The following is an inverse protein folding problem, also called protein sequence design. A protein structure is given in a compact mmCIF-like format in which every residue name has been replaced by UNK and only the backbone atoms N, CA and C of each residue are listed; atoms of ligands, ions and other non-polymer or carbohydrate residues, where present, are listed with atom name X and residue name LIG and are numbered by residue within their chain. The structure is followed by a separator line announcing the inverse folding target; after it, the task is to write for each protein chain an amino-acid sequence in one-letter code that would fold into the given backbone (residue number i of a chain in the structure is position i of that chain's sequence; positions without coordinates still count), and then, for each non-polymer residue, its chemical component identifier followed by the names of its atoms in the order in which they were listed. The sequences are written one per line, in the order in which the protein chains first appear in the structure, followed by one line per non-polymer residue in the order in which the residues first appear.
data_IF_245775018311
#
_entry.id   IF_245775018311
#
_cell.length_a   1.000
_cell.length_b   1.000
_cell.length_c   1.000
_cell.angle_alpha   90.00
_cell.angle_beta   90.00
_cell.angle_gamma   90.00
#
_symmetry.space_group_name_H-M   'P 1'
#
loop_
_entity.id
_entity.type
_entity.pdbx_description
1 polymer ?
#
# COMPACT_ATOMS: atom_id res chain seq x y z
N UNK A 1 4.44 12.70 -13.62
CA UNK A 1 3.50 12.25 -12.19
C UNK A 1 3.24 13.67 -10.95
N UNK A 2 2.54 13.42 -10.31
CA UNK A 2 2.44 14.26 -9.27
C UNK A 2 1.65 13.34 -8.29
N UNK A 3 1.58 13.66 -6.88
CA UNK A 3 1.25 13.10 -5.61
C UNK A 3 0.20 14.17 -4.85
N UNK A 4 -0.75 13.92 -4.80
CA UNK A 4 -1.54 14.63 -3.80
C UNK A 4 -2.86 13.95 -3.04
N UNK A 5 -3.42 14.98 -2.06
CA UNK A 5 -3.94 14.40 -0.94
C UNK A 5 -5.30 15.02 -1.65
N UNK A 6 -5.89 13.53 -2.33
CA UNK A 6 -7.90 14.01 -2.93
C UNK A 6 -8.71 14.61 -1.64
N UNK A 7 -9.61 15.29 -2.40
CA UNK A 7 -10.89 15.24 -1.50
C UNK A 7 -11.50 14.24 -1.86
N UNK A 8 -11.95 13.38 -0.21
CA UNK A 8 -12.71 12.30 -0.45
C UNK A 8 -14.19 11.80 -0.70
N UNK A 9 -14.34 12.11 -1.89
CA UNK A 9 -15.95 12.65 -2.45
C UNK A 9 -16.20 11.17 -2.74
N UNK A 10 -17.87 10.73 -2.79
CA UNK A 10 -18.07 9.84 -3.50
C UNK A 10 -17.39 9.19 -4.37
N UNK A 11 -17.31 10.06 -5.60
CA UNK A 11 -16.82 9.70 -6.95
C UNK A 11 -15.41 9.43 -7.05
N UNK A 12 -14.36 10.11 -5.93
CA UNK A 12 -13.36 9.75 -5.73
C UNK A 12 -13.04 8.37 -5.20
N UNK A 13 -13.53 8.09 -4.15
CA UNK A 13 -13.65 6.86 -3.18
C UNK A 13 -14.23 5.51 -4.43
N UNK A 14 -15.01 5.89 -4.70
CA UNK A 14 -15.45 5.13 -6.11
C UNK A 14 -14.33 4.44 -7.29
N UNK A 15 -14.28 5.75 -7.44
CA UNK A 15 -12.77 6.32 -8.56
C UNK A 15 -11.35 4.84 -8.05
N UNK A 16 -11.19 5.04 -6.86
CA UNK A 16 -10.14 4.39 -6.24
C UNK A 16 -10.06 3.02 -5.53
N UNK A 17 -11.47 2.86 -5.76
CA UNK A 17 -12.29 1.29 -5.38
C UNK A 17 -12.11 0.47 -6.76
N UNK A 18 -12.56 1.25 -7.98
CA UNK A 18 -11.87 0.63 -9.37
C UNK A 18 -10.00 0.07 -9.28
N UNK A 19 -10.08 1.30 -9.33
CA UNK A 19 -8.19 0.82 -9.28
C UNK A 19 -8.35 -0.35 -8.42
N UNK A 20 -8.42 -0.18 -7.03
CA UNK A 20 -8.36 -1.32 -6.38
C UNK A 20 -8.52 -2.14 -7.17
N UNK A 21 -9.84 -2.67 -7.45
CA UNK A 21 -10.66 -3.97 -7.51
C UNK A 21 -9.62 -4.50 -9.61
N UNK A 22 -9.17 -3.70 -9.62
CA UNK A 22 -8.27 -3.73 -11.00
C UNK A 22 -7.49 -4.57 -10.86
N UNK A 23 -6.43 -4.04 -9.58
CA UNK A 23 -4.97 -4.41 -9.15
C UNK A 23 -5.08 -5.69 -8.62
N UNK A 24 -6.16 -5.77 -7.73
CA UNK A 24 -6.46 -7.26 -7.16
C UNK A 24 -6.68 -8.28 -7.95
N UNK A 25 -7.47 -8.39 -9.38
CA UNK A 25 -8.02 -9.02 -9.67
C UNK A 25 -6.66 -9.68 -10.64
N UNK A 26 -5.39 -8.58 -10.95
CA UNK A 26 -4.70 -8.91 -11.50
C UNK A 26 -3.47 -9.76 -10.69
N UNK A 27 -3.33 -9.49 -9.77
CA UNK A 27 -2.19 -9.52 -8.34
C UNK A 27 -2.66 -10.97 -7.52
N UNK A 28 -3.53 -10.79 -7.17
CA UNK A 28 -4.40 -11.23 -6.12
C UNK A 28 -5.07 -12.76 -6.44
N UNK A 29 -4.62 -13.58 -7.02
CA UNK A 29 -4.84 -14.43 -7.66
C UNK A 29 -5.87 -15.58 -6.94
N UNK A 30 -5.65 -15.57 -5.86
CA UNK A 30 -6.05 -16.57 -4.71
C UNK A 30 -7.63 -15.80 -3.85
N UNK A 31 -8.06 -14.77 -4.91
CA UNK A 31 -9.55 -13.61 -4.27
C UNK A 31 -10.04 -14.31 -5.51
N UNK A 32 -11.40 -14.77 -4.84
CA UNK A 32 -12.71 -15.23 -5.52
C UNK A 32 -13.82 -14.02 -5.99
N UNK A 33 -14.29 -14.33 -7.29
CA UNK A 33 -15.73 -13.02 -7.33
C UNK A 33 -16.52 -12.90 -6.17
N UNK A 34 -16.41 -13.87 -5.38
CA UNK A 34 -17.13 -13.51 -4.36
C UNK A 34 -16.36 -12.70 -3.08
N UNK A 35 -15.29 -13.16 -3.17
CA UNK A 35 -14.21 -12.33 -1.82
C UNK A 35 -14.42 -10.59 -2.37
N UNK A 36 -14.08 -10.84 -3.97
CA UNK A 36 -13.86 -9.09 -4.33
C UNK A 36 -14.93 -8.31 -4.27
N UNK A 37 -16.36 -8.87 -3.64
CA UNK A 37 -17.83 -8.65 -3.50
C UNK A 37 -17.76 -8.22 -2.33
N UNK A 38 -17.40 -9.05 -1.58
CA UNK A 38 -17.30 -9.35 0.01
C UNK A 38 -16.43 -7.92 0.15
N UNK A 39 -15.60 -7.32 -0.03
CA UNK A 39 -14.49 -6.99 0.27
C UNK A 39 -14.81 -5.61 0.15
N UNK A 40 -15.28 -5.44 -1.21
CA UNK A 40 -15.55 -3.38 -1.86
C UNK A 40 -15.93 -2.81 -0.79
N UNK A 41 -17.41 -3.17 -0.19
CA UNK A 41 -17.60 -2.29 0.89
C UNK A 41 -16.41 -2.30 2.10
N UNK A 42 -15.46 -2.83 2.46
CA UNK A 42 -14.71 -2.37 3.35
C UNK A 42 -13.75 -1.90 2.78
N UNK A 43 -13.45 -1.67 1.59
CA UNK A 43 -12.14 -1.02 1.00
C UNK A 43 -13.06 0.56 0.94
N UNK A 44 -14.23 0.52 -0.01
CA UNK A 44 -14.71 1.79 -0.12
C UNK A 44 -14.60 2.52 1.57
N UNK A 45 -15.10 2.10 2.29
CA UNK A 45 -15.47 2.43 4.00
C UNK A 45 -13.79 3.12 4.20
N UNK A 46 -12.89 2.14 4.22
CA UNK A 46 -11.57 2.43 4.21
C UNK A 46 -10.94 3.99 3.68
N UNK A 47 -11.05 3.91 2.56
CA UNK A 47 -10.80 5.06 1.59
C UNK A 47 -11.46 6.10 2.11
N UNK A 48 -13.02 5.97 2.36
CA UNK A 48 -13.34 6.83 3.05
C UNK A 48 -12.90 7.83 4.04
N UNK A 49 -12.26 6.99 5.10
CA UNK A 49 -11.90 7.06 6.55
C UNK A 49 -10.51 6.82 7.29
N UNK A 50 -9.53 6.09 5.90
CA UNK A 50 -8.01 6.34 6.53
C UNK A 50 -7.51 7.49 6.77
N UNK A 51 -6.76 7.99 8.04
CA UNK A 51 -5.95 9.00 8.30
C UNK A 51 -5.55 9.63 7.28
N UNK A 52 -4.65 9.34 6.37
CA UNK A 52 -4.25 9.81 5.21
C UNK A 52 -3.98 9.36 4.21
N UNK A 53 -4.41 9.99 2.89
CA UNK A 53 -5.14 9.40 1.82
C UNK A 53 -3.77 10.07 0.66
N UNK A 54 -3.01 9.62 -0.28
CA UNK A 54 -2.27 10.10 -1.76
C UNK A 54 -2.69 9.83 -2.44
N UNK A 55 -2.58 10.04 -3.56
CA UNK A 55 -2.85 9.32 -4.89
C UNK A 55 -1.99 10.05 -5.95
N UNK A 56 -1.29 9.16 -6.60
CA UNK A 56 -0.44 9.89 -7.71
C UNK A 56 -1.01 9.55 -9.11
N UNK A 57 -0.93 10.71 -9.50
CA UNK A 57 -1.54 10.96 -11.06
C UNK A 57 -0.31 11.05 -12.11
N UNK A 58 -0.88 10.41 -13.61
CA UNK A 58 -0.35 10.31 -14.85
C UNK A 58 -0.93 11.01 -15.62
N UNK A 59 -0.63 11.90 -15.99
CA UNK A 59 -1.43 12.84 -17.27
C UNK A 59 -3.02 13.36 -16.88
N UNK A 60 -3.02 13.40 -15.32
CA UNK A 60 -4.28 13.69 -14.67
C UNK A 60 -5.08 12.03 -14.84
N UNK A 61 -4.30 10.97 -14.82
CA UNK A 61 -5.08 9.89 -14.86
C UNK A 61 -4.81 9.16 -13.42
N UNK A 62 -6.10 8.60 -12.42
CA UNK A 62 -4.99 8.22 -11.18
C UNK A 62 -4.63 7.04 -11.01
N UNK A 63 -3.21 6.75 -11.07
CA UNK A 63 -2.13 5.78 -11.04
C UNK A 63 -1.89 4.84 -10.60
N UNK A 64 -2.32 5.54 -8.36
CA UNK A 64 -1.94 5.14 -7.77
C UNK A 64 -2.72 5.62 -6.82
N UNK A 65 -2.30 4.54 -5.27
CA UNK A 65 -3.02 5.20 -3.73
C UNK A 65 -2.04 4.81 -2.78
N UNK A 66 -1.96 5.24 -1.78
CA UNK A 66 -1.30 4.95 -0.67
C UNK A 66 -2.09 5.28 0.59
N UNK A 67 -2.79 5.20 1.23
CA UNK A 67 -3.41 5.11 2.13
C UNK A 67 -2.66 4.61 3.96
N UNK A 68 -2.29 5.74 4.74
CA UNK A 68 -1.58 5.29 6.19
C UNK A 68 -2.96 5.56 7.02
N UNK A 69 -2.33 4.61 8.29
CA UNK A 69 -2.96 5.26 9.58
C UNK A 69 -1.32 5.30 10.60
N UNK A 70 -1.23 6.54 10.88
CA UNK A 70 -0.18 6.50 12.13
C UNK A 70 1.19 6.35 10.90
N UNK A 71 1.66 5.10 11.97
CA UNK A 71 3.00 4.71 11.11
C UNK A 71 3.11 3.90 10.54
N UNK A 72 1.75 3.32 9.28
CA UNK A 72 1.39 2.28 8.90
C UNK A 72 0.99 2.21 7.70
N UNK A 73 1.58 1.59 6.66
CA UNK A 73 1.10 1.55 5.43
C UNK A 73 -0.33 0.58 5.31
N UNK A 74 -1.54 1.01 5.32
CA UNK A 74 -2.62 0.31 5.23
C UNK A 74 -3.22 -0.03 4.05
N UNK A 75 -2.58 0.38 2.62
CA UNK A 75 -3.71 0.33 1.12
C UNK A 75 -1.95 0.61 0.70
N UNK A 76 -2.00 0.05 -0.65
CA UNK A 76 -1.20 0.72 -1.42
C UNK A 76 -1.40 0.03 -2.96
N UNK A 77 -2.10 0.49 -3.69
CA UNK A 77 -2.52 -0.25 -5.17
C UNK A 77 -1.65 1.05 -6.40
N UNK A 78 -1.73 0.27 -7.05
CA UNK A 78 -1.16 0.49 -8.98
C UNK A 78 -1.90 0.05 -9.62
N UNK A 79 -2.48 0.77 -10.70
CA UNK A 79 -3.40 0.25 -11.68
C UNK A 79 -2.54 -0.21 -12.50
N UNK A 80 -3.33 -1.51 -13.02
CA UNK A 80 -1.95 -2.87 -13.52
C UNK A 80 -1.50 -2.27 -15.06
N UNK A 81 -2.67 -0.75 -15.78
CA UNK A 81 -1.86 -0.16 -16.82
C UNK A 81 -0.61 0.86 -16.44
N UNK A 82 -0.35 0.68 -15.64
CA UNK A 82 0.91 1.57 -14.57
C UNK A 82 2.22 0.86 -14.07
N UNK A 83 2.14 -0.49 -13.86
CA UNK A 83 2.82 -1.21 -12.99
C UNK A 83 4.36 -0.81 -14.19
N UNK A 84 5.29 -1.20 -13.52
CA UNK A 84 6.65 -1.51 -14.17
C UNK A 84 7.30 0.02 -14.07
N UNK A 85 6.67 1.01 -13.85
CA UNK A 85 6.69 3.12 -13.95
C UNK A 85 7.11 3.39 -12.30
N UNK A 86 7.28 2.32 -11.60
CA UNK A 86 8.13 2.84 -10.20
C UNK A 86 7.20 3.62 -9.38
N UNK A 87 5.37 3.70 -9.42
CA UNK A 87 4.78 4.64 -9.13
C UNK A 87 4.64 4.10 -7.85
N UNK A 88 4.22 2.72 -7.34
CA UNK A 88 4.20 2.21 -5.91
C UNK A 88 5.12 2.96 -4.52
N UNK A 89 6.65 2.55 -5.45
CA UNK A 89 7.89 3.40 -4.87
C UNK A 89 7.71 4.69 -4.40
N UNK A 90 7.59 5.27 -5.20
CA UNK A 90 7.44 6.79 -4.86
C UNK A 90 6.35 7.30 -4.54
N UNK A 91 5.22 6.24 -4.32
CA UNK A 91 4.70 6.52 -2.88
C UNK A 91 5.14 6.48 -1.94
N UNK A 92 5.60 5.46 -1.63
CA UNK A 92 6.28 5.03 -0.16
C UNK A 92 6.96 5.88 0.04
N UNK A 93 8.43 5.94 -1.07
CA UNK A 93 9.28 7.09 -0.86
C UNK A 93 8.54 8.35 -0.06
N UNK A 94 7.70 8.84 -0.57
CA UNK A 94 7.11 9.77 -0.24
C UNK A 94 6.58 10.18 0.88
N UNK A 95 6.17 8.87 1.18
CA UNK A 95 5.48 8.48 2.44
C UNK A 95 6.43 8.26 3.94
N UNK A 96 7.96 7.80 3.23
CA UNK A 96 8.89 7.84 3.96
C UNK A 96 9.83 8.97 4.49
N UNK A 97 9.46 10.27 3.66
CA UNK A 97 9.76 11.36 3.50
C UNK A 97 8.98 12.34 4.55
N UNK A 98 7.62 11.74 4.18
CA UNK A 98 6.75 12.78 5.27
C UNK A 98 6.26 12.52 6.70
N UNK A 99 5.93 10.95 6.75
CA UNK A 99 6.06 10.40 7.80
C UNK A 99 6.83 9.10 8.42
N UNK A 100 6.46 9.38 9.63
CA UNK A 100 7.21 8.17 10.70
C UNK A 100 6.78 6.94 10.00
N UNK A 101 6.99 6.05 8.52
CA UNK A 101 6.28 4.73 8.24
C UNK A 101 7.14 4.04 8.78
N UNK A 102 6.71 2.75 9.61
CA UNK A 102 7.41 2.12 10.22
C UNK A 102 6.79 0.40 9.68
N UNK A 103 5.39 0.37 9.75
CA UNK A 103 4.44 -1.01 9.24
C UNK A 103 3.91 -0.99 8.12
N UNK A 104 3.96 -2.45 7.73
CA UNK A 104 3.21 -2.86 6.80
C UNK A 104 2.72 -4.16 6.79
N UNK A 105 1.37 -4.66 6.35
CA UNK A 105 1.25 -5.90 6.52
C UNK A 105 1.46 -6.42 4.83
N UNK A 106 1.20 -7.58 4.88
CA UNK A 106 1.28 -8.19 3.41
C UNK A 106 0.96 -9.27 3.16
N UNK A 107 -0.43 -9.72 2.54
CA UNK A 107 -0.35 -10.95 1.98
C UNK A 107 0.40 -11.98 1.88
N UNK A 108 0.70 -12.94 2.15
CA UNK A 108 1.89 -13.83 2.58
C UNK A 108 1.47 -14.61 1.39
N UNK A 109 -0.11 -15.08 0.27
CA UNK A 109 0.10 -15.26 -0.92
C UNK A 109 0.56 -14.52 -1.63
N UNK A 110 0.97 -13.06 -1.76
CA UNK A 110 1.75 -12.00 -2.36
C UNK A 110 3.02 -12.05 -2.31
N UNK A 111 3.67 -12.71 -2.88
CA UNK A 111 5.19 -12.80 -2.95
C UNK A 111 5.67 -11.82 -3.77
N UNK A 112 5.14 -11.12 -4.78
CA UNK A 112 5.46 -9.96 -5.27
C UNK A 112 5.41 -9.04 -4.34
N UNK A 113 4.57 -8.50 -3.68
CA UNK A 113 4.43 -7.20 -2.71
C UNK A 113 5.39 -7.77 -1.40
N UNK A 114 5.44 -8.82 -1.14
CA UNK A 114 6.45 -9.10 0.17
C UNK A 114 7.69 -8.95 -0.55
N UNK A 115 8.48 -9.01 -1.69
CA UNK A 115 9.56 -8.64 -1.95
C UNK A 115 9.76 -7.13 -2.52
N UNK A 116 9.12 -6.62 -2.89
CA UNK A 116 8.94 -5.12 -3.09
C UNK A 116 8.90 -4.53 -1.84
N UNK A 117 8.49 -4.72 -0.94
CA UNK A 117 8.64 -4.24 0.38
C UNK A 117 9.62 -4.67 1.51
N UNK A 118 10.35 -5.75 1.38
CA UNK A 118 11.73 -6.15 1.94
C UNK A 118 12.70 -5.21 0.73
N UNK A 119 12.49 -5.11 -0.68
CA UNK A 119 13.22 -4.09 -0.92
C UNK A 119 13.98 -2.96 -0.48
N UNK A 120 12.38 -2.56 -0.02
CA UNK A 120 12.71 -0.97 0.66
C UNK A 120 12.84 -1.26 1.93
N UNK A 121 13.78 -2.28 2.39
CA UNK A 121 13.86 -2.04 3.64
C UNK A 121 12.63 -2.99 5.02
N UNK A 122 11.86 -3.42 4.70
CA UNK A 122 11.23 -3.96 5.70
C UNK A 122 11.32 -5.99 5.56
N UNK A 123 11.05 -6.20 6.74
CA UNK A 123 11.41 -7.26 7.18
C UNK A 123 10.32 -8.21 7.82
N UNK A 124 9.79 -9.24 7.98
CA UNK A 124 8.79 -9.83 8.02
C UNK A 124 9.56 -10.20 9.77
N UNK A 125 8.38 -9.39 11.11
CA UNK A 125 8.55 -10.01 12.44
C UNK A 125 7.87 -10.68 12.94
N UNK A 126 6.61 -11.13 12.03
CA UNK A 126 4.89 -12.31 12.99
C UNK A 126 4.74 -12.55 11.30
N UNK A 127 3.96 -13.41 11.51
CA UNK A 127 2.85 -14.05 10.60
C UNK A 127 1.67 -14.08 11.52
N UNK A 128 0.61 -13.91 10.66
CA UNK A 128 -0.44 -14.70 11.26
C UNK A 128 -1.11 -15.73 10.63
N UNK A 129 -2.17 -16.36 11.03
CA UNK A 129 -2.78 -17.67 10.06
C UNK A 129 -3.83 -16.43 9.29
N UNK A 130 -4.56 -16.06 9.49
CA UNK A 130 -5.67 -15.41 8.70
C UNK A 130 -5.83 -13.75 9.57
N UNK A 131 -6.17 -13.40 8.24
CA UNK A 131 -6.16 -11.45 8.37
C UNK A 131 -6.88 -11.01 9.62
N UNK A 132 -7.40 -9.80 9.45
CA UNK A 132 -7.77 -9.22 10.77
C UNK A 132 -9.34 -9.45 10.72
N UNK A 133 -9.82 -9.61 9.87
CA UNK A 133 -11.45 -10.34 10.01
C UNK A 133 -11.67 -11.93 9.79
N UNK A 134 -10.68 -12.73 10.19
CA UNK A 134 -10.65 -14.48 10.56
C UNK A 134 -10.72 -14.79 9.02
N UNK A 135 -10.73 -14.25 7.84
CA UNK A 135 -10.49 -15.18 6.64
C UNK A 135 -9.14 -15.77 6.85
N UNK A 136 -8.80 -16.84 5.99
CA UNK A 136 -8.01 -17.95 5.94
C UNK A 136 -7.27 -17.12 4.98
N UNK A 137 -6.66 -15.99 5.00
CA UNK A 137 -5.55 -15.07 4.72
C UNK A 137 -4.54 -14.69 5.32
N UNK A 138 -3.20 -15.60 5.40
CA UNK A 138 -1.83 -15.19 6.61
C UNK A 138 -1.32 -14.41 5.92
N UNK A 139 -1.02 -13.67 6.82
CA UNK A 139 -0.41 -12.12 6.93
C UNK A 139 0.85 -12.23 7.33
N UNK A 140 1.62 -11.55 6.58
CA UNK A 140 3.18 -11.45 7.05
C UNK A 140 3.44 -10.20 7.74
N UNK A 141 3.14 -9.94 9.18
CA UNK A 141 3.56 -8.40 9.51
C UNK A 141 5.20 -8.11 9.16
N UNK A 142 5.35 -7.04 8.73
CA UNK A 142 6.87 -6.44 8.38
C UNK A 142 7.46 -4.79 9.04
N UNK A 143 8.27 -4.70 9.32
CA UNK A 143 8.48 -3.63 9.65
C UNK A 143 10.28 -3.40 9.27
N UNK A 144 9.95 -1.73 9.16
CA UNK A 144 11.57 -1.19 8.45
C UNK A 144 12.25 -0.79 9.73
N UNK A 145 13.40 -1.21 10.00
CA UNK A 145 14.51 -1.02 10.76
C UNK A 145 14.38 0.51 10.88
N UNK A 146 14.49 0.79 12.15
CA UNK A 146 14.91 2.08 12.08
C UNK A 146 16.01 2.52 12.02
N UNK A 147 15.78 3.82 11.25
CA UNK A 147 17.62 4.04 10.70
C UNK A 147 18.12 4.59 12.58
N UNK A 148 19.34 4.16 12.75
CA UNK A 148 20.53 4.22 13.17
C UNK A 148 21.29 5.07 13.45
N UNK A 149 21.52 6.38 13.56
CA UNK A 149 22.56 7.04 13.62
C UNK A 149 24.14 6.36 14.13
N UNK A 150 24.31 5.76 14.78
CA UNK A 150 25.43 4.72 14.56
C UNK A 150 26.09 4.06 13.74
N UNK A 151 24.46 3.88 12.47
CA UNK A 151 25.25 3.06 11.70
C UNK A 151 24.77 3.72 10.09
N UNK A 152 24.42 4.98 10.69
CA UNK A 152 24.27 5.74 9.17
C UNK A 152 25.57 6.80 8.70
N UNK A 153 25.94 6.89 7.15
CA UNK A 153 26.43 7.12 6.44
C UNK A 153 25.65 8.32 5.93
N UNK A 154 26.93 9.39 5.29
CA UNK A 154 25.60 10.62 4.57
C UNK A 154 25.34 10.02 3.15
N UNK A 155 25.75 8.91 3.05
CA UNK A 155 24.55 8.41 1.78
C UNK A 155 23.59 7.85 2.05
N UNK A 156 23.25 7.48 3.44
CA UNK A 156 22.25 6.65 3.67
C UNK A 156 21.06 7.48 4.05
N UNK A 157 21.39 8.71 4.73
CA UNK A 157 20.65 9.95 4.89
C UNK A 157 19.72 10.02 4.35
N UNK A 158 20.08 10.67 2.68
CA UNK A 158 19.19 11.53 2.08
C UNK A 158 18.24 10.32 1.25
N UNK A 159 18.93 8.95 1.21
CA UNK A 159 17.67 7.83 0.82
C UNK A 159 16.25 7.89 2.18
N UNK A 160 16.44 7.84 3.35
CA UNK A 160 15.34 7.94 4.28
C UNK A 160 14.47 9.03 4.25
#
# INVERSE_FOLDING_TARGET
MHITSPIRTKDTVNTLARLWEASVRRSHHFLTEADIRRLTPFVKSGLGHIERLFVAYVQNVPAGFIGLEKNKIEMLFVAPDFWGMGIGKELVLMAFRKFNIRYVDVNEQNPQAEGFYRHLGFRTFERTETDGQGNPFPILKMERERFSLRHATPEDIPVL
#
